data_IF_551815222725
#
_entry.id   IF_551815222725
#
_cell.length_a   1.000
_cell.length_b   1.000
_cell.length_c   1.000
_cell.angle_alpha   90.00
_cell.angle_beta   90.00
_cell.angle_gamma   90.00
#
_symmetry.space_group_name_H-M   'P 1'
#
loop_
_entity.id
_entity.type
_entity.pdbx_description
1 polymer ?
#
# COMPACT_ATOMS: atom_id res chain seq x y z
N UNK A 1 -0.15 4.03 20.60
CA UNK A 1 -0.82 3.07 20.31
C UNK A 1 0.41 1.94 19.73
N UNK A 2 0.21 0.39 20.10
CA UNK A 2 1.38 -0.56 19.70
C UNK A 2 0.94 -0.83 18.63
N UNK A 3 1.78 -1.83 17.96
CA UNK A 3 1.74 -2.65 16.31
C UNK A 3 0.53 -3.53 16.56
N UNK A 4 0.01 -4.45 17.55
CA UNK A 4 -0.97 -5.01 18.38
C UNK A 4 -2.16 -4.38 18.13
N UNK A 5 -1.91 -2.90 18.37
CA UNK A 5 -3.38 -2.08 18.37
C UNK A 5 -3.83 -1.72 16.88
N UNK A 6 -2.58 -1.50 16.39
CA UNK A 6 -2.88 -1.01 14.84
C UNK A 6 -3.65 -2.09 14.03
N UNK A 7 -2.81 -3.13 14.16
CA UNK A 7 -3.03 -4.32 13.70
C UNK A 7 -4.85 -5.04 13.89
N UNK A 8 -5.25 -4.67 14.97
CA UNK A 8 -6.20 -4.73 16.04
C UNK A 8 -7.64 -3.49 15.22
N UNK A 9 -7.30 -3.01 15.12
CA UNK A 9 -7.87 -1.66 14.35
C UNK A 9 -8.13 -1.59 12.96
N UNK A 10 -7.18 -2.23 12.02
CA UNK A 10 -7.35 -2.28 10.88
C UNK A 10 -8.04 -4.02 10.57
N UNK A 11 -8.23 -4.65 11.37
CA UNK A 11 -8.63 -6.20 11.03
C UNK A 11 -9.75 -5.42 11.56
N UNK A 12 -10.48 -4.65 12.67
CA UNK A 12 -11.95 -4.37 12.89
C UNK A 12 -12.54 -3.66 12.00
N UNK A 13 -11.93 -3.01 10.73
CA UNK A 13 -12.36 -2.43 10.13
C UNK A 13 -12.70 -3.44 9.27
N UNK A 14 -12.16 -4.25 8.62
CA UNK A 14 -12.85 -5.63 7.59
C UNK A 14 -13.59 -7.08 8.60
N UNK A 15 -14.15 -6.75 9.62
CA UNK A 15 -14.79 -7.79 10.66
C UNK A 15 -14.08 -8.93 11.17
N UNK A 16 -12.19 -8.65 11.16
CA UNK A 16 -11.53 -9.78 11.35
C UNK A 16 -11.16 -9.41 13.35
N UNK A 17 -10.97 -10.36 13.73
CA UNK A 17 -10.36 -10.12 15.40
C UNK A 17 -8.69 -10.51 15.23
N UNK A 18 -7.64 -10.25 15.75
CA UNK A 18 -6.37 -10.61 16.05
C UNK A 18 -6.35 -12.26 14.96
N UNK A 19 -7.37 -12.97 16.24
CA UNK A 19 -6.98 -14.34 15.63
C UNK A 19 -7.29 -14.75 14.02
N UNK A 20 -7.81 -14.70 13.77
CA UNK A 20 -8.42 -14.68 12.17
C UNK A 20 -7.46 -14.02 11.48
N UNK A 21 -6.56 -13.00 11.37
CA UNK A 21 -5.65 -11.96 10.62
C UNK A 21 -4.14 -13.18 10.99
N UNK A 22 -4.43 -13.85 12.04
CA UNK A 22 -2.73 -14.70 12.24
C UNK A 22 -3.30 -15.84 11.41
N UNK A 23 -4.32 -16.35 11.73
CA UNK A 23 -4.38 -17.76 10.40
C UNK A 23 -4.87 -16.99 8.90
N UNK A 24 -5.12 -15.86 8.45
CA UNK A 24 -5.27 -15.12 7.32
C UNK A 24 -3.70 -14.74 6.58
N UNK A 25 -2.82 -14.55 7.50
CA UNK A 25 -1.55 -14.79 7.79
C UNK A 25 -0.78 -16.15 7.50
N UNK A 26 -1.04 -17.51 7.61
CA UNK A 26 -0.50 -18.16 8.30
C UNK A 26 0.42 -18.94 9.19
N UNK A 27 -0.41 -17.73 10.45
CA UNK A 27 0.56 -17.80 11.34
C UNK A 27 -0.03 -19.10 12.43
N UNK A 28 0.12 -19.31 13.77
CA UNK A 28 -0.35 -19.71 14.48
C UNK A 28 -1.34 -18.52 15.07
N UNK A 29 -2.66 -18.96 15.72
CA UNK A 29 -3.64 -18.15 16.26
C UNK A 29 -2.98 -16.89 17.18
N UNK A 30 -2.15 -17.52 18.35
CA UNK A 30 -1.68 -16.75 18.92
C UNK A 30 -0.95 -15.64 19.22
N UNK A 31 -0.15 -16.02 17.72
CA UNK A 31 1.23 -15.19 17.30
C UNK A 31 0.66 -13.73 17.39
N UNK A 32 -0.45 -13.63 17.32
CA UNK A 32 -0.08 -11.85 17.18
C UNK A 32 0.02 -11.28 18.09
N UNK A 33 -0.86 -11.97 19.17
CA UNK A 33 -0.94 -11.60 20.41
C UNK A 33 0.63 -11.46 21.52
N UNK A 34 1.22 -11.94 21.09
CA UNK A 34 3.05 -12.47 21.69
C UNK A 34 3.56 -11.58 21.00
N UNK A 35 2.97 -10.30 20.04
CA UNK A 35 3.99 -9.38 19.61
C UNK A 35 3.99 -8.44 20.88
N UNK A 36 3.32 -8.31 21.75
CA UNK A 36 3.40 -6.88 22.78
C UNK A 36 4.57 -7.57 23.66
N UNK A 37 4.73 -8.71 24.00
CA UNK A 37 6.15 -9.40 24.85
C UNK A 37 7.48 -9.17 24.10
N UNK A 38 7.34 -9.54 23.04
CA UNK A 38 8.45 -9.86 21.81
C UNK A 38 8.56 -9.19 20.76
N UNK A 39 9.13 -9.07 19.73
CA UNK A 39 9.29 -8.81 18.67
C UNK A 39 8.92 -9.76 17.43
N UNK A 40 8.03 -9.12 16.43
CA UNK A 40 7.83 -10.05 15.29
C UNK A 40 9.11 -10.32 14.39
N UNK A 41 9.36 -11.52 13.56
CA UNK A 41 10.21 -11.62 12.42
C UNK A 41 9.39 -10.51 11.62
N UNK A 42 10.89 -10.07 10.88
CA UNK A 42 9.94 -9.42 9.09
C UNK A 42 9.54 -9.77 8.53
N UNK A 43 9.56 -11.51 8.01
CA UNK A 43 8.75 -12.15 7.40
C UNK A 43 6.93 -12.33 8.24
N UNK A 44 7.08 -12.84 9.32
CA UNK A 44 5.78 -12.83 9.92
C UNK A 44 4.91 -11.69 9.87
N UNK A 45 5.66 -10.30 9.85
CA UNK A 45 5.16 -8.98 10.01
C UNK A 45 4.49 -8.76 8.92
N UNK A 46 5.39 -9.02 7.46
CA UNK A 46 5.19 -8.69 6.53
C UNK A 46 3.86 -9.78 6.43
N UNK A 47 3.99 -10.81 6.25
CA UNK A 47 2.39 -11.57 5.98
C UNK A 47 1.33 -10.93 6.51
N UNK A 48 1.62 -10.17 7.66
CA UNK A 48 0.12 -9.92 8.62
C UNK A 48 0.15 -8.87 7.60
N UNK A 49 0.57 -7.56 7.29
CA UNK A 49 0.47 -6.94 6.76
C UNK A 49 -0.07 -7.03 5.22
N UNK A 50 0.81 -7.78 4.39
CA UNK A 50 0.22 -8.15 3.07
C UNK A 50 -1.86 -8.66 3.09
N UNK A 51 -2.00 -9.30 4.63
CA UNK A 51 -3.37 -9.85 4.37
C UNK A 51 -4.17 -8.12 4.99
N UNK A 52 -3.50 -7.61 5.49
CA UNK A 52 -4.25 -6.21 6.11
C UNK A 52 -4.17 -5.63 4.74
N UNK A 53 -3.16 -5.45 3.53
CA UNK A 53 -3.36 -4.75 2.82
C UNK A 53 -2.67 -3.59 3.01
N UNK A 54 -2.02 -2.90 3.84
CA UNK A 54 -1.07 -2.29 4.82
C UNK A 54 0.36 -2.02 4.58
N UNK A 55 0.76 -1.16 4.83
CA UNK A 55 2.49 -1.46 4.72
C UNK A 55 3.25 -1.79 6.37
N UNK A 56 4.06 -2.49 6.22
CA UNK A 56 4.97 -2.58 7.40
C UNK A 56 5.53 -1.75 8.29
N UNK A 57 5.63 0.09 7.71
CA UNK A 57 6.02 0.57 8.36
C UNK A 57 4.85 1.35 9.09
N UNK A 58 3.54 1.28 8.23
CA UNK A 58 2.18 1.48 9.53
C UNK A 58 2.13 1.05 10.80
N UNK A 59 2.50 -0.79 10.06
CA UNK A 59 1.68 -1.52 11.19
C UNK A 59 3.00 -1.01 12.58
N UNK A 60 4.23 -0.65 12.17
CA UNK A 60 5.35 -0.11 13.18
C UNK A 60 5.07 1.30 13.50
N UNK A 61 4.41 1.89 12.98
CA UNK A 61 4.12 3.36 13.68
C UNK A 61 5.20 4.49 12.95
N UNK A 62 5.90 4.21 11.88
CA UNK A 62 6.78 4.87 10.88
C UNK A 62 6.60 5.70 9.82
N UNK A 63 4.89 5.27 10.01
CA UNK A 63 4.03 6.60 8.88
C UNK A 63 2.19 6.10 9.62
N UNK A 64 1.73 7.28 9.64
CA UNK A 64 0.05 7.29 9.07
C UNK A 64 -0.33 6.98 8.08
N UNK A 65 -0.20 6.45 7.04
CA UNK A 65 0.14 6.70 6.04
C UNK A 65 -0.60 4.81 6.17
N UNK A 66 -1.46 4.33 5.61
CA UNK A 66 -1.81 2.49 5.64
C UNK A 66 -1.67 1.59 4.40
N UNK A 67 -0.93 2.73 3.39
CA UNK A 67 -0.95 2.29 1.93
C UNK A 67 0.20 1.41 2.26
N UNK A 68 0.01 0.07 1.64
CA UNK A 68 1.02 -0.92 1.23
C UNK A 68 2.52 -0.04 -0.01
N UNK A 69 1.73 0.64 -0.73
CA UNK A 69 1.91 1.48 -2.17
C UNK A 69 2.90 2.65 -1.43
N UNK A 70 3.99 2.80 -1.64
CA UNK A 70 4.69 4.62 -1.46
C UNK A 70 4.37 4.63 -2.86
N UNK A 71 2.85 4.15 -3.48
CA UNK A 71 2.46 5.74 -4.07
C UNK A 71 2.26 7.08 -4.04
N UNK A 72 4.00 7.66 -3.51
CA UNK A 72 4.00 8.79 -3.95
C UNK A 72 3.72 9.21 -5.40
N UNK A 73 2.60 9.75 -5.59
CA UNK A 73 2.12 10.08 -7.03
C UNK A 73 3.72 10.21 -7.71
N UNK A 74 3.92 9.32 -8.97
CA UNK A 74 4.84 9.29 -9.34
C UNK A 74 4.77 10.62 -10.21
N UNK A 75 5.71 11.23 -10.06
CA UNK A 75 5.63 12.78 -11.17
C UNK A 75 6.00 12.47 -12.13
N UNK A 76 4.92 12.76 -13.25
CA UNK A 76 5.18 12.55 -14.88
C UNK A 76 6.42 13.43 -15.82
N UNK A 77 7.35 14.10 -14.40
CA UNK A 77 7.97 15.02 -14.87
C UNK A 77 9.74 14.57 -15.08
N UNK A 78 9.77 13.51 -14.19
CA UNK A 78 10.92 13.08 -14.55
C UNK A 78 11.56 11.63 -13.82
N UNK A 79 13.00 11.10 -14.14
CA UNK A 79 13.56 10.15 -13.85
C UNK A 79 12.87 8.45 -13.82
N UNK A 80 11.48 8.60 -14.35
CA UNK A 80 10.83 7.20 -14.74
C UNK A 80 10.73 6.63 -15.76
N UNK A 81 11.76 5.32 -15.29
CA UNK A 81 11.59 4.79 -17.57
C UNK A 81 10.21 4.05 -17.34
N UNK A 82 9.04 4.77 -18.06
CA UNK A 82 7.63 4.06 -18.41
C UNK A 82 7.77 2.91 -19.31
N UNK A 83 7.29 1.84 -19.22
CA UNK A 83 6.88 1.06 -20.14
C UNK A 83 5.83 0.54 -20.79
N UNK A 84 5.75 0.08 -21.80
CA UNK A 84 4.71 0.21 -22.11
C UNK A 84 4.56 -1.57 -23.21
N UNK A 85 3.86 -2.23 -23.01
CA UNK A 85 4.19 -4.09 -23.20
C UNK A 85 5.82 -4.58 -22.89
N UNK A 86 6.51 -4.15 -21.64
CA UNK A 86 7.21 -4.60 -21.13
C UNK A 86 8.57 -3.73 -21.96
N UNK A 87 8.16 -2.97 -22.86
CA UNK A 87 9.52 -1.89 -23.89
C UNK A 87 9.21 -0.64 -23.18
N UNK A 88 10.65 -0.15 -22.83
CA UNK A 88 10.46 1.31 -23.00
C UNK A 88 10.31 2.34 -23.78
N UNK A 89 9.47 3.09 -22.76
CA UNK A 89 8.51 3.81 -24.15
C UNK A 89 9.78 4.93 -24.44
N UNK A 90 9.65 5.43 -25.63
CA UNK A 90 10.87 6.14 -25.96
C UNK A 90 10.40 7.54 -25.46
N UNK A 91 11.30 8.49 -25.74
CA UNK A 91 10.96 9.73 -25.30
C UNK A 91 10.06 10.91 -25.96
N UNK A 92 10.12 10.66 -27.48
CA UNK A 92 9.77 11.32 -28.27
C UNK A 92 7.49 10.87 -28.30
N UNK A 93 7.37 9.94 -27.79
CA UNK A 93 5.93 9.26 -27.56
C UNK A 93 5.83 9.85 -25.92
N UNK A 94 6.31 10.18 -25.05
CA UNK A 94 5.91 11.11 -23.40
C UNK A 94 5.47 12.65 -23.69
N UNK A 95 5.62 13.28 -25.03
CA UNK A 95 4.80 14.12 -25.23
C UNK A 95 3.41 13.83 -26.07
N UNK A 96 3.26 12.90 -26.38
CA UNK A 96 2.09 12.40 -27.01
C UNK A 96 1.38 12.04 -25.47
N UNK A 97 2.45 11.01 -24.62
CA UNK A 97 1.26 10.57 -23.59
C UNK A 97 0.63 12.22 -22.42
N UNK A 98 1.61 12.73 -22.31
CA UNK A 98 1.10 14.05 -21.74
C UNK A 98 0.39 14.81 -22.24
N UNK A 99 -0.19 15.32 -23.56
CA UNK A 99 -1.42 15.63 -23.92
C UNK A 99 -1.97 15.02 -23.96
N UNK A 100 -2.06 13.76 -24.19
CA UNK A 100 -3.50 12.74 -24.35
C UNK A 100 -4.29 13.39 -22.71
N UNK A 101 -3.04 13.25 -21.41
CA UNK A 101 -3.63 12.99 -20.23
C UNK A 101 -4.01 14.69 -20.02
N UNK A 102 -3.25 15.44 -20.09
CA UNK A 102 -3.44 17.12 -20.46
C UNK A 102 -5.26 17.18 -20.42
N UNK A 103 -5.34 16.94 -22.06
CA UNK A 103 -6.99 16.81 -22.85
C UNK A 103 -8.08 16.38 -22.01
N UNK A 104 -7.65 15.28 -21.47
CA UNK A 104 -8.35 13.79 -20.45
C UNK A 104 -9.05 14.95 -19.73
N UNK A 105 -7.91 15.86 -18.59
CA UNK A 105 -7.92 16.52 -17.53
C UNK A 105 -8.57 17.11 -17.32
N UNK A 106 -9.03 18.41 -18.72
CA UNK A 106 -9.79 19.72 -19.36
C UNK A 106 -10.55 19.14 -19.11
N UNK A 107 -11.30 17.95 -20.01
CA UNK A 107 -12.55 17.91 -20.10
C UNK A 107 -13.17 16.92 -18.74
N UNK A 108 -12.28 16.34 -18.05
CA UNK A 108 -13.20 16.36 -16.52
C UNK A 108 -13.13 17.28 -15.82
N UNK A 109 -12.76 18.34 -15.89
CA UNK A 109 -12.98 19.93 -15.11
C UNK A 109 -14.26 20.39 -15.97
N UNK A 110 -14.32 20.22 -17.14
CA UNK A 110 -15.61 20.96 -17.96
C UNK A 110 -16.96 19.82 -17.40
N UNK A 111 -16.92 18.62 -16.94
CA UNK A 111 -17.65 17.83 -16.87
C UNK A 111 -18.00 18.16 -15.59
N UNK A 112 -17.31 18.65 -14.81
CA UNK A 112 -18.16 18.96 -13.02
C UNK A 112 -18.32 20.82 -13.08
N UNK A 113 -18.29 21.52 -13.83
CA UNK A 113 -18.80 22.69 -13.85
C UNK A 113 -20.32 22.69 -14.56
#
# INVERSE_FOLDING_TARGET
MTTVDRIKAVAKQRGWNLKNTALKAGLGENTIYGWKEYKPSSDKLQAVADVLHVSVDYLLGNTDDPSTNSKKPVDLSGTNVFTYQGMPIPEDDWEIIQDILKRRREQLKKRKS
#
